data_IF_395242675990
#
_entry.id   IF_395242675990
#
_cell.length_a   1.000
_cell.length_b   1.000
_cell.length_c   1.000
_cell.angle_alpha   90.00
_cell.angle_beta   90.00
_cell.angle_gamma   90.00
#
_symmetry.space_group_name_H-M   'P 1'
#
loop_
_entity.id
_entity.type
_entity.pdbx_description
1 polymer ?
#
# COMPACT_ATOMS: atom_id res chain seq x y z
N UNK A 1 1.56 -23.94 47.19
CA UNK A 1 1.94 -25.16 46.59
C UNK A 1 3.14 -24.75 45.88
N UNK A 2 4.44 -25.58 45.65
CA UNK A 2 5.72 -25.50 45.39
C UNK A 2 6.15 -24.23 44.41
N UNK A 3 6.74 -23.52 45.70
CA UNK A 3 8.16 -22.79 44.78
C UNK A 3 9.68 -23.58 44.32
N UNK A 4 10.23 -23.29 43.35
CA UNK A 4 11.31 -24.05 42.43
C UNK A 4 12.69 -23.64 43.60
N UNK A 5 13.20 -24.88 43.88
CA UNK A 5 14.37 -25.07 44.62
C UNK A 5 15.71 -25.00 43.42
N UNK A 6 16.58 -23.39 44.53
CA UNK A 6 18.00 -23.88 43.83
C UNK A 6 18.87 -23.49 45.06
N UNK A 7 19.48 -24.36 44.76
CA UNK A 7 20.78 -24.80 46.06
C UNK A 7 22.03 -23.47 45.67
N UNK A 8 22.20 -22.81 46.16
CA UNK A 8 23.95 -21.58 46.23
C UNK A 8 24.53 -22.60 46.99
N UNK A 9 25.86 -22.23 46.72
CA UNK A 9 27.17 -22.26 47.11
C UNK A 9 28.16 -22.11 46.60
N UNK A 10 29.93 -21.54 46.26
CA UNK A 10 30.30 -20.65 47.12
C UNK A 10 31.35 -19.83 46.48
N UNK A 11 31.93 -18.69 47.69
CA UNK A 11 32.86 -17.90 46.99
C UNK A 11 34.27 -18.91 46.83
N UNK A 12 35.84 -18.19 46.11
CA UNK A 12 36.82 -17.69 46.51
C UNK A 12 37.50 -17.59 45.32
N UNK A 13 38.28 -16.25 45.37
CA UNK A 13 39.76 -15.93 44.60
C UNK A 13 40.62 -16.62 44.62
N UNK A 14 41.73 -16.68 43.61
CA UNK A 14 42.74 -16.32 43.99
C UNK A 14 43.65 -16.07 42.68
N UNK A 15 44.49 -14.90 42.31
CA UNK A 15 45.29 -14.97 40.84
C UNK A 15 46.76 -15.42 40.98
N UNK A 16 47.14 -14.83 39.77
CA UNK A 16 48.80 -14.55 39.67
C UNK A 16 48.70 -15.74 38.14
N UNK A 17 49.75 -14.86 36.78
CA UNK A 17 51.06 -15.46 36.29
C UNK A 17 52.31 -15.16 36.62
N UNK A 18 53.63 -16.00 36.09
CA UNK A 18 53.95 -15.82 34.95
C UNK A 18 54.93 -16.88 34.48
N UNK A 19 55.15 -16.89 32.94
CA UNK A 19 56.46 -17.42 32.40
C UNK A 19 56.65 -18.54 31.71
N UNK A 20 56.92 -18.01 30.20
CA UNK A 20 58.02 -19.48 29.53
C UNK A 20 57.56 -20.39 28.76
N UNK A 21 57.37 -20.06 27.21
CA UNK A 21 58.25 -20.23 26.09
C UNK A 21 58.59 -22.05 25.80
N UNK A 22 57.78 -22.43 24.80
CA UNK A 22 58.54 -22.97 23.21
C UNK A 22 57.89 -24.26 22.70
N UNK A 23 57.83 -24.33 21.43
CA UNK A 23 57.57 -25.61 20.82
C UNK A 23 56.42 -25.32 19.71
N UNK A 24 56.68 -25.07 18.46
CA UNK A 24 55.68 -25.40 17.09
C UNK A 24 55.44 -26.85 17.02
N UNK A 25 54.34 -26.72 16.84
CA UNK A 25 53.52 -28.04 15.49
C UNK A 25 52.29 -27.16 15.15
N UNK A 26 52.93 -26.76 14.39
CA UNK A 26 51.85 -26.53 12.60
C UNK A 26 51.26 -27.90 12.33
N UNK A 27 49.81 -27.89 12.80
CA UNK A 27 48.48 -28.73 12.42
C UNK A 27 47.43 -27.69 11.30
N UNK A 28 47.12 -28.16 10.36
CA UNK A 28 46.39 -27.29 9.42
C UNK A 28 44.85 -27.24 10.20
N UNK A 29 44.74 -26.57 11.20
CA UNK A 29 43.05 -26.53 11.21
C UNK A 29 42.37 -26.24 10.38
N UNK A 30 41.67 -27.29 9.67
CA UNK A 30 40.56 -27.77 9.12
C UNK A 30 39.54 -26.18 9.27
N UNK A 31 39.50 -25.04 8.38
CA UNK A 31 38.67 -23.79 8.36
C UNK A 31 37.07 -24.34 7.51
N UNK A 32 36.50 -24.97 8.40
CA UNK A 32 34.89 -25.28 7.96
C UNK A 32 34.54 -23.88 7.00
N UNK A 33 34.74 -23.82 5.57
CA UNK A 33 34.48 -22.92 4.37
C UNK A 33 33.05 -22.75 4.66
N UNK A 34 32.81 -21.69 5.41
CA UNK A 34 31.65 -20.99 5.47
C UNK A 34 30.83 -21.24 3.92
N UNK A 35 29.62 -21.29 3.86
CA UNK A 35 28.92 -21.19 2.53
C UNK A 35 29.49 -20.42 1.49
N UNK A 36 30.51 -20.37 0.41
CA UNK A 36 30.89 -18.85 0.11
C UNK A 36 30.04 -18.85 -1.03
N UNK A 37 29.05 -17.67 -0.85
CA UNK A 37 27.92 -16.88 -1.52
C UNK A 37 28.85 -16.83 -2.92
N UNK A 38 28.33 -16.90 -4.00
CA UNK A 38 28.83 -16.69 -5.29
C UNK A 38 29.21 -15.09 -5.14
N UNK A 39 30.49 -14.63 -6.13
CA UNK A 39 30.80 -13.17 -6.13
C UNK A 39 29.31 -12.28 -6.44
N UNK A 40 30.04 -11.35 -6.60
CA UNK A 40 28.97 -10.22 -6.42
C UNK A 40 28.59 -10.46 -7.92
N UNK A 41 27.09 -10.06 -8.60
CA UNK A 41 27.31 -10.34 -10.07
C UNK A 41 27.32 -8.65 -10.35
N UNK A 42 27.20 -7.81 -9.67
CA UNK A 42 27.62 -6.57 -10.36
C UNK A 42 29.04 -6.41 -10.81
N UNK A 43 29.85 -6.16 -9.57
CA UNK A 43 31.03 -6.23 -9.49
C UNK A 43 32.20 -7.44 -9.98
N UNK A 44 31.60 -8.28 -9.48
CA UNK A 44 32.85 -9.59 -9.75
C UNK A 44 33.67 -9.66 -8.26
N UNK A 45 34.01 -8.40 -7.57
CA UNK A 45 35.48 -8.30 -7.18
C UNK A 45 35.46 -8.98 -5.88
N UNK A 46 34.16 -8.88 -5.22
CA UNK A 46 34.17 -9.04 -3.68
C UNK A 46 33.09 -10.65 -3.46
N UNK A 47 32.92 -11.38 -2.64
CA UNK A 47 32.32 -12.49 -2.50
C UNK A 47 30.58 -11.57 -1.93
N UNK A 48 29.34 -12.17 -2.66
CA UNK A 48 28.42 -11.38 -2.24
C UNK A 48 27.98 -11.89 -0.56
N UNK A 49 27.30 -10.30 -0.22
CA UNK A 49 27.05 -10.11 1.49
C UNK A 49 25.58 -10.48 1.48
N UNK A 50 24.81 -9.70 0.17
CA UNK A 50 23.43 -9.68 0.54
C UNK A 50 22.85 -10.34 -0.87
N UNK A 51 21.61 -10.66 -0.51
CA UNK A 51 20.79 -11.70 -2.06
C UNK A 51 19.03 -10.75 -2.10
N UNK A 52 19.07 -10.03 -3.24
CA UNK A 52 18.07 -9.84 -3.65
C UNK A 52 16.42 -10.46 -3.31
N UNK A 53 16.04 -9.83 -2.59
CA UNK A 53 14.30 -10.90 -2.72
C UNK A 53 13.52 -10.92 -4.15
N UNK A 54 13.55 -9.84 -4.66
CA UNK A 54 12.65 -10.14 -5.70
C UNK A 54 13.29 -10.49 -7.17
N UNK A 55 14.67 -10.81 -7.58
CA UNK A 55 15.14 -11.27 -8.64
C UNK A 55 16.60 -12.17 -8.14
N UNK A 56 16.42 -12.78 -6.80
CA UNK A 56 17.49 -13.27 -6.58
C UNK A 56 19.05 -13.05 -6.78
N UNK A 57 19.10 -11.98 -7.27
CA UNK A 57 20.55 -11.43 -7.74
C UNK A 57 21.38 -10.95 -6.39
N UNK A 58 23.10 -11.69 -6.68
CA UNK A 58 23.66 -11.45 -5.14
C UNK A 58 24.24 -10.46 -5.11
N UNK A 59 24.91 -9.57 -4.31
CA UNK A 59 25.71 -8.48 -4.21
C UNK A 59 26.60 -8.19 -2.82
N UNK A 60 27.47 -7.53 -3.26
CA UNK A 60 28.58 -7.24 -2.07
C UNK A 60 28.41 -6.06 -1.49
N UNK A 61 27.60 -4.89 -1.76
CA UNK A 61 27.11 -3.42 -0.79
C UNK A 61 26.50 -3.16 -1.72
N UNK A 62 25.97 -2.14 -0.66
CA UNK A 62 25.32 -0.90 -0.90
C UNK A 62 25.03 -0.27 -2.32
N UNK A 63 26.28 -0.36 -2.78
CA UNK A 63 26.25 0.76 -4.41
C UNK A 63 25.84 0.04 -5.19
N UNK A 64 26.10 -1.76 -5.13
CA UNK A 64 25.59 -3.18 -6.24
C UNK A 64 24.29 -3.24 -5.87
N UNK A 65 23.29 -3.03 -4.52
CA UNK A 65 22.23 -3.19 -4.45
C UNK A 65 21.45 -2.21 -4.94
N UNK A 66 22.25 -0.96 -5.04
CA UNK A 66 21.22 0.43 -6.03
C UNK A 66 21.60 0.53 -7.56
N UNK A 67 22.59 -0.22 -8.05
CA UNK A 67 22.91 -0.43 -9.22
C UNK A 67 22.21 -1.40 -9.87
N UNK A 68 22.01 -2.71 -9.30
CA UNK A 68 21.16 -3.57 -10.27
C UNK A 68 19.69 -3.12 -9.84
N UNK A 69 19.01 -2.51 -9.08
CA UNK A 69 18.11 -2.10 -9.00
C UNK A 69 17.27 -1.11 -9.92
N UNK A 70 18.58 -0.27 -10.49
CA UNK A 70 18.44 0.50 -11.68
C UNK A 70 18.47 0.14 -13.11
N UNK A 71 19.68 -1.08 -13.20
CA UNK A 71 19.53 -1.54 -14.41
C UNK A 71 18.80 -2.85 -15.02
N UNK A 72 18.26 -3.39 -13.96
CA UNK A 72 17.56 -4.37 -13.75
C UNK A 72 15.83 -3.74 -13.62
N UNK A 73 15.75 -2.61 -13.65
CA UNK A 73 14.12 -2.21 -12.83
C UNK A 73 13.40 -2.68 -12.23
N UNK A 74 14.41 -3.09 -10.75
CA UNK A 74 14.08 -4.10 -9.70
C UNK A 74 13.02 -3.28 -8.49
N UNK A 75 12.30 -3.70 -8.62
CA UNK A 75 11.29 -3.22 -7.21
C UNK A 75 11.99 -4.01 -5.89
N UNK A 76 13.29 -4.74 -5.92
CA UNK A 76 13.79 -5.66 -4.69
C UNK A 76 12.47 -6.09 -3.90
N UNK A 77 11.12 -6.28 -4.57
CA UNK A 77 10.19 -6.90 -3.50
C UNK A 77 10.12 -7.96 -4.12
N UNK A 78 9.90 -8.98 -3.02
CA UNK A 78 9.68 -10.52 -3.32
C UNK A 78 8.20 -10.47 -4.15
N UNK A 79 7.81 -11.08 -5.63
CA UNK A 79 6.59 -11.10 -5.18
C UNK A 79 5.64 -12.56 -4.90
N UNK A 80 4.55 -12.38 -3.76
CA UNK A 80 4.62 -13.37 -2.59
C UNK A 80 3.66 -14.11 -3.41
N UNK A 81 3.10 -13.70 -4.67
CA UNK A 81 1.77 -14.92 -5.76
C UNK A 81 2.16 -15.11 -6.59
N UNK A 82 3.92 -15.52 -6.92
CA UNK A 82 3.84 -15.95 -7.77
C UNK A 82 3.79 -17.10 -8.21
N UNK A 83 3.47 -17.57 -9.02
CA UNK A 83 2.94 -19.59 -9.92
C UNK A 83 4.13 -20.15 -9.75
N UNK A 84 3.65 -20.92 -9.04
CA UNK A 84 4.41 -22.19 -9.06
C UNK A 84 3.95 -23.52 -9.54
N UNK A 85 4.32 -24.32 -10.58
CA UNK A 85 4.29 -25.46 -11.07
C UNK A 85 3.99 -26.25 -10.03
N UNK A 86 2.89 -26.81 -10.20
CA UNK A 86 3.14 -28.28 -9.18
C UNK A 86 4.23 -29.56 -8.78
N UNK A 87 4.93 -29.28 -9.86
CA UNK A 87 5.92 -30.39 -9.51
C UNK A 87 7.47 -29.66 -9.23
N UNK A 88 7.09 -28.65 -9.00
CA UNK A 88 7.96 -27.54 -8.02
C UNK A 88 7.91 -26.72 -6.82
N UNK A 89 5.90 -27.49 -6.56
CA UNK A 89 5.70 -27.11 -5.44
C UNK A 89 6.00 -28.16 -3.95
N UNK A 90 7.12 -27.25 -3.32
CA UNK A 90 7.81 -27.67 -2.18
C UNK A 90 6.87 -27.18 -0.73
N UNK A 91 7.68 -27.96 0.46
CA UNK A 91 7.14 -27.35 1.64
C UNK A 91 7.55 -25.98 2.08
N UNK A 92 8.79 -25.26 1.18
CA UNK A 92 8.88 -23.81 1.06
C UNK A 92 8.20 -22.58 0.77
N UNK A 93 7.60 -23.79 -0.34
CA UNK A 93 6.09 -22.84 -1.33
C UNK A 93 5.33 -22.56 -0.02
N UNK A 94 4.87 -23.83 0.18
CA UNK A 94 3.60 -24.35 1.24
C UNK A 94 3.59 -23.50 2.01
N UNK A 95 4.68 -22.94 2.90
CA UNK A 95 5.18 -22.30 4.16
C UNK A 95 4.95 -20.65 3.75
N UNK A 96 5.25 -20.65 2.64
CA UNK A 96 4.90 -19.15 1.85
C UNK A 96 3.65 -18.94 1.62
N UNK A 97 3.01 -19.61 1.16
CA UNK A 97 1.51 -19.55 0.97
C UNK A 97 0.51 -19.22 2.06
N UNK A 98 1.05 -20.20 3.10
CA UNK A 98 0.30 -20.39 4.86
C UNK A 98 0.43 -19.00 5.50
N UNK A 99 1.78 -18.23 5.22
CA UNK A 99 2.13 -16.99 6.14
C UNK A 99 1.51 -16.09 5.15
N UNK A 100 1.56 -15.70 3.94
CA UNK A 100 0.83 -15.07 3.42
C UNK A 100 -0.64 -14.77 3.70
N UNK A 101 -1.80 -15.92 3.37
CA UNK A 101 -2.62 -16.38 4.66
C UNK A 101 -3.47 -15.40 5.24
N UNK A 102 -2.19 -16.09 6.56
CA UNK A 102 -2.21 -15.31 7.85
C UNK A 102 -1.48 -14.05 7.85
N UNK A 103 -0.99 -13.47 7.59
CA UNK A 103 -1.00 -11.83 6.94
C UNK A 103 -1.95 -11.29 6.22
N UNK A 104 -2.35 -11.74 5.15
CA UNK A 104 -3.65 -11.12 4.48
C UNK A 104 -4.92 -11.45 5.54
N UNK A 105 -4.97 -12.51 6.47
CA UNK A 105 -6.02 -12.49 7.40
C UNK A 105 -5.91 -11.40 8.32
N UNK A 106 -4.41 -11.27 9.05
CA UNK A 106 -4.49 -9.90 9.95
C UNK A 106 -4.42 -8.58 9.83
N UNK A 107 -4.36 -8.21 8.16
CA UNK A 107 -4.87 -7.19 7.60
C UNK A 107 -5.64 -6.92 7.20
N UNK A 108 -7.08 -8.12 6.95
CA UNK A 108 -8.66 -7.82 7.07
C UNK A 108 -9.38 -7.73 8.71
N UNK A 109 -8.29 -8.47 9.69
CA UNK A 109 -9.15 -8.40 10.87
C UNK A 109 -8.69 -6.92 11.14
N UNK A 110 -7.59 -6.61 10.87
CA UNK A 110 -6.84 -4.86 11.43
C UNK A 110 -8.48 -4.11 11.31
N UNK A 111 -8.26 -4.37 9.61
CA UNK A 111 -9.39 -3.35 8.79
C UNK A 111 -11.15 -3.50 9.34
N UNK A 112 -10.88 -4.23 9.69
CA UNK A 112 -12.36 -4.80 10.41
C UNK A 112 -12.89 -4.43 11.83
N UNK A 113 -11.50 -4.58 12.80
CA UNK A 113 -11.52 -3.69 13.38
C UNK A 113 -10.95 -2.04 13.78
N UNK A 114 -10.70 -1.72 12.80
CA UNK A 114 -10.40 0.00 12.33
C UNK A 114 -11.91 0.53 12.94
N UNK A 115 -12.01 1.26 14.28
CA UNK A 115 -13.22 2.14 14.57
C UNK A 115 -13.22 3.09 13.16
N UNK A 116 -12.48 3.39 11.88
CA UNK A 116 -13.46 4.53 10.93
C UNK A 116 -14.25 3.60 10.36
N UNK A 117 -13.98 2.02 10.12
CA UNK A 117 -14.66 1.07 8.93
C UNK A 117 -15.87 1.07 10.00
N UNK A 118 -16.09 1.03 11.31
CA UNK A 118 -16.48 -0.21 11.94
C UNK A 118 -18.23 1.00 12.10
N UNK A 119 -17.77 2.72 12.74
CA UNK A 119 -18.82 3.66 12.72
C UNK A 119 -17.87 4.57 11.75
N UNK A 120 -18.50 4.70 10.81
CA UNK A 120 -17.93 6.23 9.90
C UNK A 120 -18.59 7.37 10.56
N UNK A 121 -17.81 7.75 11.22
CA UNK A 121 -17.40 9.03 11.69
C UNK A 121 -17.99 10.33 11.02
N UNK A 122 -19.53 10.36 11.34
CA UNK A 122 -20.23 10.90 10.70
C UNK A 122 -19.83 12.77 10.84
N UNK A 123 -19.88 13.10 10.23
CA UNK A 123 -18.71 14.92 10.19
C UNK A 123 -20.24 15.57 10.89
N UNK A 124 -19.96 16.29 11.71
CA UNK A 124 -21.51 17.25 11.79
C UNK A 124 -22.09 18.02 10.62
N UNK A 125 -21.20 18.14 9.50
CA UNK A 125 -21.66 19.00 8.49
C UNK A 125 -22.56 17.96 7.50
N UNK A 126 -22.18 16.30 7.36
CA UNK A 126 -22.83 15.30 6.73
C UNK A 126 -24.28 15.20 7.97
N UNK A 127 -24.20 15.05 9.11
CA UNK A 127 -25.56 14.99 9.77
C UNK A 127 -26.26 16.24 9.46
N UNK A 128 -25.96 17.20 9.59
CA UNK A 128 -26.79 18.64 9.08
C UNK A 128 -27.41 18.39 7.48
N UNK A 129 -26.01 17.83 6.82
CA UNK A 129 -27.03 17.93 5.58
C UNK A 129 -28.02 16.58 5.61
N UNK A 130 -27.90 15.37 6.05
CA UNK A 130 -28.96 14.03 6.23
C UNK A 130 -30.24 14.93 6.93
N UNK A 131 -29.77 16.09 8.17
CA UNK A 131 -31.23 16.43 8.49
C UNK A 131 -31.87 17.81 7.40
N UNK A 132 -31.22 18.32 6.78
CA UNK A 132 -32.01 18.56 5.40
C UNK A 132 -32.33 18.19 4.37
N UNK A 133 -31.88 17.24 4.21
CA UNK A 133 -32.17 16.09 3.32
C UNK A 133 -33.77 15.44 3.70
N UNK A 134 -33.61 15.04 4.78
CA UNK A 134 -34.99 14.51 5.32
C UNK A 134 -36.14 15.06 4.91
N UNK A 135 -35.76 16.40 5.23
CA UNK A 135 -36.84 18.03 5.16
C UNK A 135 -37.46 18.02 4.11
N UNK A 136 -36.72 17.07 3.01
CA UNK A 136 -37.13 17.81 1.25
C UNK A 136 -37.25 16.10 0.16
N UNK A 137 -37.32 14.88 1.53
CA UNK A 137 -37.60 13.90 1.17
C UNK A 137 -36.53 13.09 0.25
N UNK A 138 -35.41 14.20 0.08
CA UNK A 138 -34.34 13.28 -0.72
C UNK A 138 -33.52 12.12 0.47
N UNK A 139 -33.32 10.84 -0.21
CA UNK A 139 -32.17 10.18 0.00
C UNK A 139 -31.05 10.18 -0.10
N UNK A 140 -30.19 10.78 0.70
CA UNK A 140 -28.46 11.16 0.78
C UNK A 140 -28.23 9.88 1.69
N UNK A 141 -27.09 8.95 0.63
CA UNK A 141 -26.04 8.58 0.95
C UNK A 141 -24.41 8.66 1.27
N UNK A 142 -23.93 8.65 2.46
CA UNK A 142 -22.56 9.10 2.61
C UNK A 142 -21.57 7.54 2.48
N UNK A 143 -20.37 8.40 1.69
CA UNK A 143 -19.38 7.45 1.75
C UNK A 143 -18.46 7.77 2.42
N UNK A 144 -17.93 6.69 3.53
CA UNK A 144 -16.89 7.20 4.70
C UNK A 144 -16.25 8.26 4.78
N UNK A 145 -15.19 9.35 5.12
CA UNK A 145 -14.53 10.36 4.96
C UNK A 145 -13.25 9.99 4.43
N UNK A 146 -12.74 8.88 4.87
CA UNK A 146 -11.54 8.47 3.92
C UNK A 146 -11.63 8.23 2.52
N UNK A 147 -12.66 7.99 1.66
CA UNK A 147 -12.80 7.72 0.39
C UNK A 147 -12.60 9.42 -0.41
N UNK A 148 -11.55 9.68 -1.18
CA UNK A 148 -11.83 10.51 -1.99
C UNK A 148 -12.57 11.25 -2.51
N UNK A 149 -13.84 10.61 -2.95
CA UNK A 149 -15.31 11.31 -3.36
C UNK A 149 -16.05 11.63 -2.03
N UNK A 150 -15.65 11.00 -1.22
CA UNK A 150 -16.16 12.26 -0.33
C UNK A 150 -15.42 13.40 0.32
N UNK A 151 -14.20 13.59 0.43
CA UNK A 151 -13.51 14.32 0.65
C UNK A 151 -13.70 15.74 -0.26
N UNK A 152 -13.68 15.26 -1.61
CA UNK A 152 -13.94 16.24 -2.87
C UNK A 152 -15.40 16.66 -2.54
N UNK A 153 -16.57 16.02 -1.90
CA UNK A 153 -18.31 16.31 -1.77
C UNK A 153 -18.15 17.77 -1.43
N UNK A 154 -18.53 19.13 -2.45
CA UNK A 154 -18.03 19.83 -1.99
C UNK A 154 -20.39 20.76 -1.55
N UNK A 155 -21.17 19.40 -1.34
CA UNK A 155 -22.21 19.58 -1.37
C UNK A 155 -22.75 20.39 0.02
N UNK A 156 -23.65 21.23 -0.34
CA UNK A 156 -24.34 21.90 0.87
C UNK A 156 -25.61 22.23 0.59
N UNK A 157 -26.20 22.70 1.65
CA UNK A 157 -27.79 22.93 2.35
C UNK A 157 -27.85 24.66 2.44
N UNK A 158 -28.63 25.13 2.17
CA UNK A 158 -29.24 26.29 2.47
C UNK A 158 -30.35 26.35 3.50
N UNK A 159 -30.25 25.36 4.58
CA UNK A 159 -31.87 25.14 5.28
C UNK A 159 -32.22 26.44 5.11
N UNK A 160 -32.50 27.62 5.38
CA UNK A 160 -33.15 28.24 5.20
C UNK A 160 -33.86 28.90 3.71
N UNK A 161 -33.56 28.72 3.04
CA UNK A 161 -34.11 28.79 1.45
C UNK A 161 -34.40 27.32 0.79
N UNK A 162 -34.69 26.69 1.40
CA UNK A 162 -34.44 25.03 1.19
C UNK A 162 -34.09 24.62 0.05
N UNK A 163 -32.81 24.97 0.04
CA UNK A 163 -32.50 25.07 -1.37
C UNK A 163 -30.69 23.73 -1.29
N UNK A 164 -30.48 22.85 -2.24
CA UNK A 164 -29.55 22.16 -2.62
C UNK A 164 -28.24 22.48 -3.12
N UNK A 165 -26.96 23.40 -3.16
CA UNK A 165 -26.09 23.73 -3.86
C UNK A 165 -25.03 22.45 -3.83
N UNK A 166 -25.60 21.34 -4.69
CA UNK A 166 -24.70 20.22 -5.37
C UNK A 166 -23.14 20.03 -6.26
N UNK A 167 -22.95 19.05 -5.53
CA UNK A 167 -21.67 18.57 -6.20
C UNK A 167 -21.91 17.42 -7.06
N UNK A 168 -21.93 17.72 -8.44
CA UNK A 168 -22.40 16.92 -9.17
C UNK A 168 -21.16 16.31 -10.41
N UNK A 169 -20.68 15.08 -10.33
CA UNK A 169 -19.73 14.96 -11.41
C UNK A 169 -20.62 14.15 -12.90
N UNK A 170 -20.23 14.52 -13.46
CA UNK A 170 -20.94 14.11 -14.93
C UNK A 170 -19.76 13.37 -15.73
N UNK A 171 -20.90 12.13 -15.87
CA UNK A 171 -19.46 11.19 -16.91
C UNK A 171 -20.23 11.03 -18.09
N UNK A 172 -19.50 11.33 -19.28
CA UNK A 172 -19.82 11.22 -20.28
C UNK A 172 -19.05 9.10 -21.24
N UNK A 173 -19.91 8.47 -20.82
CA UNK A 173 -19.40 7.53 -20.87
C UNK A 173 -18.92 6.81 -23.03
N UNK A 174 -19.35 7.89 -23.74
CA UNK A 174 -19.25 7.40 -25.26
C UNK A 174 -17.51 8.73 -25.74
N UNK A 175 -17.25 9.47 -24.71
CA UNK A 175 -16.14 10.15 -24.78
C UNK A 175 -14.55 9.89 -23.76
N UNK A 176 -15.10 8.95 -22.70
CA UNK A 176 -14.73 8.27 -21.58
C UNK A 176 -14.07 9.50 -21.18
N UNK A 177 -15.16 10.96 -21.14
CA UNK A 177 -14.71 12.02 -20.18
C UNK A 177 -15.75 12.17 -18.99
N UNK A 178 -14.75 13.11 -18.02
CA UNK A 178 -15.79 13.37 -16.76
C UNK A 178 -15.34 15.03 -16.51
N UNK A 179 -16.61 15.39 -15.97
CA UNK A 179 -16.19 16.50 -15.47
C UNK A 179 -17.00 16.85 -14.15
N UNK A 180 -16.13 17.70 -13.07
CA UNK A 180 -16.74 17.93 -11.53
C UNK A 180 -17.56 19.08 -11.83
N UNK A 181 -18.99 19.56 -11.48
CA UNK A 181 -19.00 20.88 -11.10
C UNK A 181 -19.57 21.09 -9.71
N UNK A 182 -19.25 22.36 -8.95
CA UNK A 182 -19.86 22.69 -7.72
C UNK A 182 -20.72 23.56 -7.82
N UNK A 183 -21.40 24.12 -6.48
CA UNK A 183 -21.90 24.66 -6.22
C UNK A 183 -23.97 25.04 -7.39
N UNK A 184 -24.10 23.59 -7.91
CA UNK A 184 -25.12 23.68 -8.79
C UNK A 184 -26.82 23.20 -7.63
N UNK A 185 -27.37 24.43 -8.22
CA UNK A 185 -28.76 24.86 -7.69
C UNK A 185 -29.57 23.91 -7.94
N UNK A 186 -30.46 22.98 -6.69
CA UNK A 186 -31.52 22.06 -7.45
C UNK A 186 -32.70 22.70 -8.03
N UNK A 187 -32.56 24.18 -7.95
CA UNK A 187 -33.69 24.97 -9.04
C UNK A 187 -33.38 24.79 -10.17
N UNK A 188 -31.71 24.43 -11.37
CA UNK A 188 -31.41 23.99 -12.63
C UNK A 188 -32.21 23.38 -12.56
N UNK A 189 -32.89 23.48 -14.15
CA UNK A 189 -32.89 21.80 -14.95
C UNK A 189 -32.03 21.09 -15.44
N UNK A 190 -31.85 19.89 -15.49
CA UNK A 190 -31.09 19.08 -16.07
C UNK A 190 -30.42 19.54 -17.51
N UNK A 191 -31.00 19.71 -18.19
CA UNK A 191 -31.28 20.69 -19.83
C UNK A 191 -30.02 22.07 -19.38
N UNK A 192 -30.42 22.28 -18.33
CA UNK A 192 -29.36 24.05 -18.66
C UNK A 192 -27.79 23.17 -17.70
N UNK A 193 -27.78 22.45 -16.89
CA UNK A 193 -26.78 22.42 -16.28
C UNK A 193 -26.08 21.27 -17.79
N UNK A 194 -26.18 20.54 -18.56
CA UNK A 194 -25.85 19.92 -19.37
C UNK A 194 -25.60 20.93 -20.90
N UNK A 195 -26.35 21.91 -20.64
CA UNK A 195 -25.93 23.23 -22.42
C UNK A 195 -24.35 22.98 -22.79
N UNK A 196 -23.49 23.68 -21.32
CA UNK A 196 -22.64 23.75 -21.23
C UNK A 196 -21.22 22.78 -22.50
N UNK A 197 -22.20 21.58 -21.62
CA UNK A 197 -21.40 20.39 -22.46
C UNK A 197 -21.75 19.78 -23.75
N UNK A 198 -22.71 19.72 -24.15
CA UNK A 198 -23.57 19.12 -25.32
C UNK A 198 -23.88 20.05 -26.43
N UNK A 199 -24.16 21.27 -26.10
CA UNK A 199 -24.48 22.10 -26.82
C UNK A 199 -23.78 22.20 -28.26
N UNK A 200 -24.04 22.16 -29.23
CA UNK A 200 -22.71 22.43 -30.26
C UNK A 200 -22.05 23.63 -30.56
N UNK A 201 -22.67 24.95 -30.05
CA UNK A 201 -22.81 26.30 -30.41
C UNK A 201 -21.79 26.84 -28.89
N UNK A 202 -22.11 26.37 -27.57
CA UNK A 202 -22.06 27.29 -26.51
C UNK A 202 -21.30 26.70 -25.24
N UNK A 203 -20.52 25.48 -26.10
CA UNK A 203 -19.53 24.58 -25.59
C UNK A 203 -18.28 25.11 -25.90
N UNK A 204 -17.33 25.26 -24.78
CA UNK A 204 -16.42 25.37 -24.59
C UNK A 204 -15.60 24.43 -25.77
N UNK A 205 -14.60 25.33 -26.70
CA UNK A 205 -14.52 24.10 -27.61
C UNK A 205 -13.09 23.19 -27.21
N UNK A 206 -12.73 23.25 -25.89
CA UNK A 206 -12.25 22.57 -25.19
C UNK A 206 -12.73 21.08 -24.91
N UNK A 207 -13.87 21.26 -24.34
CA UNK A 207 -15.05 20.48 -23.58
C UNK A 207 -15.80 20.08 -24.82
N UNK A 208 -15.73 20.08 -25.95
CA UNK A 208 -16.56 19.85 -27.62
C UNK A 208 -15.19 18.70 -28.01
N UNK A 209 -14.07 19.32 -27.95
CA UNK A 209 -12.92 18.59 -28.87
C UNK A 209 -13.05 17.16 -28.06
N UNK A 210 -12.99 17.24 -26.41
CA UNK A 210 -12.76 15.86 -25.58
C UNK A 210 -14.29 14.89 -25.94
N UNK A 211 -15.10 15.94 -25.90
CA UNK A 211 -16.75 14.74 -26.33
C UNK A 211 -16.64 14.50 -27.51
N UNK A 212 -16.34 14.96 -28.96
CA UNK A 212 -16.20 14.78 -30.00
C UNK A 212 -14.91 13.73 -30.31
N UNK A 213 -13.84 13.57 -30.26
CA UNK A 213 -12.77 12.80 -30.44
C UNK A 213 -12.94 11.48 -30.94
N UNK A 214 -14.31 10.94 -30.32
CA UNK A 214 -14.36 9.02 -29.97
C UNK A 214 -15.61 8.92 -31.37
N UNK A 215 -16.17 9.90 -32.05
CA UNK A 215 -16.85 9.49 -33.05
C UNK A 215 -16.34 9.07 -33.94
N UNK A 216 -14.99 8.61 -34.30
CA UNK A 216 -14.26 8.41 -35.42
C UNK A 216 -13.35 6.94 -35.26
N UNK A 217 -13.68 6.11 -34.95
CA UNK A 217 -13.24 4.90 -35.25
C UNK A 217 -14.04 3.60 -35.40
#
# INVERSE_FOLDING_TARGET
MCSIIFPATDVMSTTESPVENSGQEDEPKNRKRKISLSNCSLCGLQEAKYKCPGCLVHSCSLPCVKKHKEDSSCSGIRNKTAFVALSQFDEMALLSDYRFLEDTGRFADGATRDGLVRTPRTTSKAKKLSACARRMNITLRFLPVTFTKSRENSTFCLTREKIFLWHLKLVFPQSNTEFSQRRVSDKKTLEQILTPYIHPTESDPVTRQKNLGHHHS
#
